data_IF_788417826793
#
_entry.id   IF_788417826793
#
_cell.length_a   1.000
_cell.length_b   1.000
_cell.length_c   1.000
_cell.angle_alpha   90.00
_cell.angle_beta   90.00
_cell.angle_gamma   90.00
#
_symmetry.space_group_name_H-M   'P 1'
#
loop_
_entity.id
_entity.type
_entity.pdbx_description
1 polymer ?
#
# COMPACT_ATOMS: atom_id res chain seq x y z
N UNK A 1 -36.90 -22.06 16.39
CA UNK A 1 -37.11 -21.83 15.49
C UNK A 1 -35.75 -21.47 14.65
N UNK A 2 -34.91 -21.81 13.51
CA UNK A 2 -33.68 -21.38 13.24
C UNK A 2 -34.12 -19.57 12.58
N UNK A 3 -33.52 -19.22 12.58
CA UNK A 3 -33.34 -17.71 11.57
C UNK A 3 -32.21 -17.73 11.31
N UNK A 4 -32.28 -18.66 10.12
CA UNK A 4 -31.10 -18.24 9.09
C UNK A 4 -31.56 -17.47 7.90
N UNK A 5 -31.22 -15.99 8.25
CA UNK A 5 -30.46 -15.00 7.30
C UNK A 5 -29.33 -14.87 6.71
N UNK A 6 -28.83 -15.19 6.11
CA UNK A 6 -27.52 -15.22 5.65
C UNK A 6 -26.64 -13.97 5.62
N UNK A 7 -26.07 -14.72 6.61
CA UNK A 7 -24.88 -13.20 7.11
C UNK A 7 -23.46 -13.77 6.10
N UNK A 8 -23.03 -13.37 4.82
CA UNK A 8 -21.49 -14.04 4.33
C UNK A 8 -20.91 -13.33 4.88
N UNK A 9 -20.51 -13.92 5.86
CA UNK A 9 -19.36 -13.52 6.81
C UNK A 9 -18.15 -13.66 5.80
N UNK A 10 -17.57 -12.55 5.81
CA UNK A 10 -16.47 -12.43 5.17
C UNK A 10 -15.58 -13.81 5.77
N UNK A 11 -14.77 -14.66 5.13
CA UNK A 11 -14.53 -15.64 5.24
C UNK A 11 -13.26 -15.99 5.78
N UNK A 12 -12.28 -15.15 6.77
CA UNK A 12 -10.65 -14.64 6.95
C UNK A 12 -9.68 -16.04 6.97
N UNK A 13 -10.23 -17.17 6.11
CA UNK A 13 -9.33 -18.07 5.76
C UNK A 13 -9.67 -17.88 4.42
N UNK A 14 -10.41 -17.34 3.57
CA UNK A 14 -10.85 -17.18 1.94
C UNK A 14 -10.77 -16.51 1.24
N UNK A 15 -10.23 -16.71 0.47
CA UNK A 15 -10.45 -15.29 -0.94
C UNK A 15 -11.62 -14.78 -0.84
N UNK A 16 -12.52 -13.69 -0.07
CA UNK A 16 -14.12 -13.77 -0.81
C UNK A 16 -13.59 -12.82 -1.68
N UNK A 17 -14.49 -13.09 -2.81
CA UNK A 17 -14.76 -11.81 -3.43
C UNK A 17 -16.28 -11.11 -3.26
N UNK A 18 -15.65 -9.91 -3.31
CA UNK A 18 -16.01 -8.49 -2.84
C UNK A 18 -17.63 -8.54 -3.89
N UNK A 19 -17.11 -8.61 -4.86
CA UNK A 19 -18.21 -8.51 -6.31
C UNK A 19 -19.44 -9.32 -6.38
N UNK A 20 -19.73 -10.24 -5.07
CA UNK A 20 -20.74 -10.97 -4.67
C UNK A 20 -21.70 -10.35 -3.40
N UNK A 21 -21.18 -9.42 -2.70
CA UNK A 21 -22.02 -8.75 -2.06
C UNK A 21 -22.87 -7.49 -2.58
N UNK A 22 -24.45 -7.73 -1.95
CA UNK A 22 -25.61 -7.24 -2.19
C UNK A 22 -26.57 -6.56 -1.58
N UNK A 23 -27.03 -5.96 -1.82
CA UNK A 23 -27.96 -5.63 -0.68
C UNK A 23 -27.46 -4.79 0.85
N UNK A 24 -27.70 -5.42 2.14
CA UNK A 24 -27.40 -5.14 3.45
C UNK A 24 -26.27 -5.20 3.28
N UNK A 25 -25.23 -6.01 3.27
CA UNK A 25 -24.24 -6.66 3.30
C UNK A 25 -22.63 -5.72 2.05
N UNK A 26 -23.18 -5.56 1.27
CA UNK A 26 -22.55 -4.15 0.41
C UNK A 26 -22.38 -2.76 1.33
N UNK A 27 -23.90 -2.44 1.63
CA UNK A 27 -23.79 -1.42 2.58
C UNK A 27 -22.73 -1.57 3.71
N UNK A 28 -22.97 -2.16 4.31
CA UNK A 28 -22.33 -2.59 6.09
C UNK A 28 -21.01 -2.73 5.63
N UNK A 29 -20.10 -3.11 4.41
CA UNK A 29 -19.02 -3.50 3.96
C UNK A 29 -18.67 -1.99 3.90
N UNK A 30 -19.12 -0.56 3.00
CA UNK A 30 -19.05 0.63 2.01
C UNK A 30 -18.86 1.55 3.96
N UNK A 31 -19.54 1.05 4.72
CA UNK A 31 -19.71 1.84 6.13
C UNK A 31 -18.28 1.50 6.75
N UNK A 32 -17.98 0.31 6.52
CA UNK A 32 -16.99 -0.09 7.49
C UNK A 32 -15.57 0.21 6.94
N UNK A 33 -15.71 0.22 5.26
CA UNK A 33 -14.10 1.12 4.73
C UNK A 33 -14.20 2.32 5.06
N UNK A 34 -15.18 3.03 4.83
CA UNK A 34 -15.57 4.20 4.99
C UNK A 34 -14.95 4.91 6.40
N UNK A 35 -15.38 4.47 7.48
CA UNK A 35 -14.52 4.03 8.87
C UNK A 35 -13.56 3.37 9.29
N UNK A 36 -12.46 2.90 8.19
CA UNK A 36 -11.68 1.78 8.55
C UNK A 36 -10.47 2.38 8.19
N UNK A 37 -9.88 3.27 9.40
CA UNK A 37 -8.49 3.82 9.20
C UNK A 37 -7.39 3.26 9.35
N UNK A 38 -6.67 2.82 8.78
CA UNK A 38 -4.83 2.57 8.63
C UNK A 38 -4.05 2.80 9.55
N UNK A 39 -3.70 2.19 10.51
CA UNK A 39 -2.90 2.57 11.48
C UNK A 39 -1.37 2.63 10.87
N UNK A 40 -0.25 2.99 10.86
CA UNK A 40 0.86 2.90 10.68
C UNK A 40 1.29 1.61 11.47
N UNK A 41 2.07 0.65 10.58
CA UNK A 41 2.14 -0.72 11.07
C UNK A 41 3.70 -1.01 11.10
N UNK A 42 5.05 -1.18 12.22
CA UNK A 42 6.08 -1.72 12.29
C UNK A 42 6.50 -3.23 11.87
N UNK A 43 5.45 -3.94 12.21
CA UNK A 43 5.20 -5.09 11.01
C UNK A 43 3.71 -5.56 10.06
N UNK A 44 3.97 -6.54 8.97
CA UNK A 44 2.91 -7.27 8.73
C UNK A 44 2.50 -8.44 9.37
N UNK A 45 3.49 -8.91 10.43
CA UNK A 45 3.86 -10.04 10.55
C UNK A 45 4.02 -11.41 9.25
N UNK A 46 4.27 -10.81 8.19
CA UNK A 46 4.64 -11.86 7.31
C UNK A 46 5.61 -13.31 7.51
N UNK A 47 5.09 -14.46 7.18
CA UNK A 47 6.09 -15.47 6.83
C UNK A 47 7.49 -14.92 6.49
N UNK A 48 9.07 -15.56 7.17
CA UNK A 48 10.13 -15.29 6.96
C UNK A 48 10.22 -15.19 5.44
N UNK A 49 9.93 -16.23 4.78
CA UNK A 49 10.54 -16.20 3.34
C UNK A 49 9.22 -15.56 2.06
N UNK A 50 8.39 -14.61 2.83
CA UNK A 50 7.95 -13.76 1.99
C UNK A 50 8.33 -12.57 1.46
N UNK A 51 8.31 -12.48 0.36
CA UNK A 51 9.37 -10.95 -0.11
C UNK A 51 7.93 -10.07 -0.47
N UNK A 52 7.92 -9.06 -0.65
CA UNK A 52 6.94 -7.62 -1.07
C UNK A 52 7.86 -6.88 -1.52
N UNK A 53 6.92 -5.89 -2.52
CA UNK A 53 7.35 -4.33 -3.02
C UNK A 53 6.52 -3.54 -2.48
N UNK A 54 7.01 -2.10 -2.10
CA UNK A 54 5.97 -0.73 -1.78
C UNK A 54 6.47 0.10 -2.95
N UNK A 55 4.96 0.27 -3.87
CA UNK A 55 4.81 1.58 -4.74
C UNK A 55 4.22 2.92 -3.73
N UNK A 56 4.89 3.77 -3.75
CA UNK A 56 4.15 5.01 -3.20
C UNK A 56 4.34 6.33 -4.46
N UNK A 57 2.79 6.60 -4.57
CA UNK A 57 2.84 7.73 -5.13
C UNK A 57 2.33 8.87 -5.28
N UNK A 58 2.87 9.93 -5.74
CA UNK A 58 3.05 11.27 -5.05
C UNK A 58 2.33 12.23 -6.19
N UNK A 59 1.72 13.33 -5.77
CA UNK A 59 1.47 14.61 -6.73
C UNK A 59 2.25 16.14 -6.20
N UNK A 60 2.59 16.89 -7.05
CA UNK A 60 2.63 18.47 -6.69
C UNK A 60 4.17 18.54 -6.29
N UNK A 61 4.77 17.33 -6.44
CA UNK A 61 6.38 17.58 -6.66
C UNK A 61 6.88 17.29 -7.46
N UNK A 62 7.68 17.89 -7.94
CA UNK A 62 8.29 17.22 -9.51
C UNK A 62 9.54 16.04 -8.75
N UNK A 63 9.13 14.72 -9.83
CA UNK A 63 9.92 13.95 -9.51
C UNK A 63 11.13 13.91 -9.37
N UNK A 64 12.43 14.82 -10.11
CA UNK A 64 13.66 15.81 -9.65
C UNK A 64 13.92 15.83 -8.46
N UNK A 65 12.80 16.12 -7.74
CA UNK A 65 12.87 16.95 -6.18
C UNK A 65 12.76 15.19 -5.35
N UNK A 66 12.30 14.16 -5.39
CA UNK A 66 12.18 13.19 -4.73
C UNK A 66 13.33 12.40 -5.16
N UNK A 67 13.07 12.37 -6.45
CA UNK A 67 15.03 11.21 -7.10
C UNK A 67 16.16 11.68 -6.40
N UNK A 68 16.70 12.98 -6.05
CA UNK A 68 17.90 13.75 -5.88
C UNK A 68 17.50 13.05 -4.07
N UNK A 69 16.13 13.29 -3.23
CA UNK A 69 16.71 13.22 -2.05
C UNK A 69 16.59 11.69 -2.00
N UNK A 70 15.73 10.47 -2.71
CA UNK A 70 15.87 8.69 -2.13
C UNK A 70 17.16 8.68 -2.79
N UNK A 71 18.10 9.10 -4.23
CA UNK A 71 19.09 8.50 -4.47
C UNK A 71 20.30 8.77 -3.12
N UNK A 72 20.05 10.46 -2.43
CA UNK A 72 21.31 10.66 -1.49
C UNK A 72 20.75 9.65 0.12
N UNK A 73 19.54 9.42 0.13
CA UNK A 73 19.22 9.13 1.25
C UNK A 73 18.65 7.67 1.26
N UNK A 74 18.35 7.00 0.32
CA UNK A 74 17.92 5.26 0.25
C UNK A 74 18.33 4.98 -1.52
N UNK A 75 19.30 4.36 -1.09
CA UNK A 75 20.50 3.92 -2.52
C UNK A 75 19.62 2.69 -3.18
N UNK A 76 18.90 1.83 -2.19
CA UNK A 76 18.13 0.85 -3.14
C UNK A 76 16.25 0.90 -3.61
N UNK A 77 16.32 2.40 -2.83
CA UNK A 77 14.80 2.40 -3.73
C UNK A 77 14.74 3.68 -4.85
N UNK A 78 14.20 3.51 -5.42
CA UNK A 78 13.68 3.88 -7.04
C UNK A 78 12.87 5.21 -7.20
N UNK A 79 12.79 6.73 -7.24
CA UNK A 79 11.78 7.14 -8.14
C UNK A 79 11.70 7.26 -9.59
N UNK A 80 10.40 7.07 -10.28
CA UNK A 80 9.99 7.36 -11.52
C UNK A 80 9.21 7.87 -11.92
N UNK A 81 9.20 8.75 -13.01
CA UNK A 81 8.25 9.47 -13.78
C UNK A 81 6.94 8.69 -14.08
N UNK A 82 5.43 8.86 -13.21
CA UNK A 82 4.54 8.34 -13.71
C UNK A 82 3.83 9.39 -14.97
N UNK A 83 3.98 8.79 -16.06
CA UNK A 83 3.63 9.49 -17.35
C UNK A 83 2.48 9.58 -17.51
N UNK A 84 1.58 9.62 -16.27
CA UNK A 84 0.38 10.14 -16.55
C UNK A 84 -0.34 11.35 -15.48
N UNK A 85 0.50 11.54 -15.30
CA UNK A 85 0.92 12.64 -14.26
C UNK A 85 2.13 14.19 -14.66
N UNK A 86 0.99 14.90 -14.55
CA UNK A 86 1.67 16.09 -14.83
C UNK A 86 2.81 16.97 -14.30
N UNK A 87 2.66 16.77 -12.97
CA UNK A 87 3.52 16.64 -12.08
C UNK A 87 3.55 15.77 -10.72
N UNK A 88 4.33 14.76 -10.53
CA UNK A 88 4.07 13.63 -9.69
C UNK A 88 5.65 12.96 -10.02
N UNK A 89 5.16 11.23 -9.29
CA UNK A 89 5.82 10.41 -9.51
C UNK A 89 6.02 9.11 -8.93
N UNK A 90 6.36 8.25 -8.96
CA UNK A 90 6.46 7.18 -7.99
C UNK A 90 7.80 6.95 -7.28
N UNK A 91 8.03 6.39 -5.75
CA UNK A 91 8.88 6.09 -5.41
C UNK A 91 8.43 4.57 -5.13
N UNK A 92 9.76 3.61 -5.75
CA UNK A 92 9.47 2.23 -5.87
C UNK A 92 11.03 1.34 -4.86
N UNK A 93 10.04 0.93 -3.77
CA UNK A 93 11.02 -0.03 -2.96
C UNK A 93 11.74 -1.11 -3.55
N UNK A 94 12.97 -1.34 -3.32
CA UNK A 94 13.64 -2.71 -2.84
C UNK A 94 12.50 -4.08 -2.95
N UNK A 95 13.18 -5.43 -3.11
CA UNK A 95 12.12 -6.46 -2.81
C UNK A 95 12.59 -6.27 -1.19
N UNK A 96 11.45 -6.59 -0.64
CA UNK A 96 11.65 -5.82 0.76
C UNK A 96 11.15 -7.48 1.59
N UNK A 97 11.60 -7.35 2.86
CA UNK A 97 10.97 -8.42 4.11
C UNK A 97 10.65 -7.80 5.39
N UNK A 98 9.78 -8.28 5.73
CA UNK A 98 9.01 -7.84 7.08
C UNK A 98 10.16 -7.45 8.16
N UNK A 99 10.99 -6.47 8.20
CA UNK A 99 11.97 -5.52 8.94
C UNK A 99 11.42 -4.62 9.76
N UNK A 100 12.52 -4.28 10.58
CA UNK A 100 12.36 -3.16 11.52
C UNK A 100 12.48 -2.14 10.53
N UNK A 101 14.07 -2.16 10.04
CA UNK A 101 14.50 -1.51 9.74
C UNK A 101 14.05 -0.97 7.85
N UNK A 102 13.71 -1.69 7.04
CA UNK A 102 12.53 -1.67 6.32
C UNK A 102 11.37 -0.52 6.30
N UNK A 103 10.47 -0.82 7.22
CA UNK A 103 9.65 0.42 8.00
C UNK A 103 10.47 1.37 8.58
N UNK A 104 11.18 1.39 9.18
CA UNK A 104 12.26 2.87 9.26
C UNK A 104 12.24 4.20 7.67
N UNK A 105 12.77 3.25 7.41
CA UNK A 105 13.27 3.97 5.70
C UNK A 105 11.85 4.52 4.92
N UNK A 106 10.60 3.40 5.16
CA UNK A 106 9.47 4.16 4.66
C UNK A 106 8.75 5.04 5.30
N UNK A 107 8.69 5.08 6.87
CA UNK A 107 8.08 6.51 7.23
C UNK A 107 9.16 7.19 6.97
N UNK A 108 10.46 7.45 6.63
CA UNK A 108 11.46 8.63 6.43
C UNK A 108 11.16 9.04 5.26
N UNK A 109 10.61 8.11 4.50
CA UNK A 109 10.32 8.62 2.68
C UNK A 109 8.91 9.14 2.99
N UNK A 110 8.07 9.06 3.68
CA UNK A 110 6.68 9.55 4.11
C UNK A 110 6.62 10.38 4.71
N UNK A 111 7.52 10.76 5.68
CA UNK A 111 7.92 12.23 6.34
C UNK A 111 8.77 13.22 5.98
N UNK A 112 8.94 13.08 5.03
CA UNK A 112 9.55 13.47 3.63
C UNK A 112 8.63 14.50 2.43
N UNK A 113 7.94 13.36 2.10
CA UNK A 113 6.59 13.72 1.71
C UNK A 113 5.71 14.66 1.95
N UNK A 114 5.52 14.12 3.50
CA UNK A 114 4.61 15.26 3.98
C UNK A 114 5.21 16.58 4.65
N UNK A 115 6.69 16.71 4.53
CA UNK A 115 7.24 17.92 4.63
C UNK A 115 6.78 18.57 3.36
N UNK A 116 6.56 18.25 2.21
CA UNK A 116 7.17 19.16 0.99
C UNK A 116 4.84 19.01 0.32
N UNK A 117 4.39 18.85 1.31
CA UNK A 117 3.08 19.36 1.25
C UNK A 117 2.29 18.61 -0.31
N UNK A 118 3.12 17.38 -0.27
CA UNK A 118 2.33 16.03 -1.50
C UNK A 118 1.03 15.90 -1.43
N UNK A 119 0.64 15.86 -2.50
CA UNK A 119 -0.99 15.13 -2.47
C UNK A 119 -1.04 13.77 -2.69
N UNK A 120 -0.90 13.10 -1.54
CA UNK A 120 -1.14 11.93 -1.75
C UNK A 120 -2.36 11.21 -2.09
N UNK A 121 -3.56 11.52 -2.12
CA UNK A 121 -4.92 11.36 -2.01
C UNK A 121 -5.61 11.37 -3.24
N UNK A 122 -5.21 12.57 -4.56
CA UNK A 122 -6.49 12.26 -5.45
C UNK A 122 -6.18 11.38 -6.62
N UNK A 123 -5.27 11.34 -7.55
CA UNK A 123 -4.89 9.73 -8.41
C UNK A 123 -3.71 9.39 -7.77
N UNK A 124 -3.25 9.60 -6.38
CA UNK A 124 -2.40 8.88 -6.22
C UNK A 124 -2.92 7.36 -5.85
N UNK A 125 -2.86 6.00 -6.84
CA UNK A 125 -3.86 4.70 -6.07
C UNK A 125 -3.70 3.76 -4.98
N UNK A 126 -3.32 4.61 -3.61
CA UNK A 126 -3.09 3.88 -2.38
C UNK A 126 -1.82 3.59 -2.51
N UNK A 127 -1.26 3.37 -1.62
CA UNK A 127 0.14 2.67 -0.97
C UNK A 127 -0.12 1.22 -1.74
N UNK A 128 0.59 0.80 -3.07
CA UNK A 128 0.29 -0.21 -3.40
C UNK A 128 1.78 -1.36 -2.79
N UNK A 129 1.06 -2.52 -2.61
CA UNK A 129 1.89 -3.22 -1.77
C UNK A 129 2.05 -4.69 -2.69
N UNK A 130 2.42 -4.53 -3.43
CA UNK A 130 2.65 -5.91 -4.28
C UNK A 130 3.57 -7.36 -3.08
N UNK A 131 2.69 -8.19 -3.12
CA UNK A 131 3.42 -9.38 -2.47
C UNK A 131 3.76 -10.49 -3.29
N UNK A 132 5.49 -10.62 -3.36
CA UNK A 132 5.69 -11.64 -3.96
C UNK A 132 6.48 -12.94 -3.24
N UNK A 133 5.48 -13.86 -3.91
CA UNK A 133 5.36 -15.01 -3.40
C UNK A 133 7.43 -15.58 -4.03
N UNK A 134 7.91 -16.57 -2.54
CA UNK A 134 8.91 -16.83 -3.32
C UNK A 134 9.02 -17.88 -4.76
N UNK A 135 10.29 -17.42 -5.40
CA UNK A 135 10.62 -18.29 -6.54
C UNK A 135 10.85 -19.48 -6.03
N UNK A 136 9.16 -20.71 -6.57
CA UNK A 136 9.56 -21.64 -6.60
C UNK A 136 11.09 -22.28 -7.57
N UNK A 137 11.78 -22.52 -7.01
CA UNK A 137 12.56 -23.50 -7.75
C UNK A 137 12.54 -24.72 -7.52
N UNK A 138 12.30 -25.02 -8.50
CA UNK A 138 11.80 -26.75 -8.99
C UNK A 138 13.39 -27.31 -9.48
#
# INVERSE_FOLDING_TARGET
>A
MENKESLCFIDSNRNDKFSCLRGIDLQELIVQIENFYLSYREKLNLPENVSFGLELEYEGLSEKHADKYIRKHFPDWESKTDLSLIVGGEIISPVLHDEPNRWEELQKICNYLKKKDVNTFKNAGGIFMLVLTPWVTM
#
